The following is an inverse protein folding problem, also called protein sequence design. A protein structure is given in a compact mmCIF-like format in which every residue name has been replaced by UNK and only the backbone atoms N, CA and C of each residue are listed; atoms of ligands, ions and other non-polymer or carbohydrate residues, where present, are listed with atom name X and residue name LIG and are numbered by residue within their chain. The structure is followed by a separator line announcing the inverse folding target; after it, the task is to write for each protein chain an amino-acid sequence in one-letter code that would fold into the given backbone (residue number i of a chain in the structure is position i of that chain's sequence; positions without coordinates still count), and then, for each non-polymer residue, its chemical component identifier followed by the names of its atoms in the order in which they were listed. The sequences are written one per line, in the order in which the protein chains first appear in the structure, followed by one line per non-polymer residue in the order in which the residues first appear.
data_IF_676245273647
#
_entry.id   IF_676245273647
#
_cell.length_a   1.000
_cell.length_b   1.000
_cell.length_c   1.000
_cell.angle_alpha   90.00
_cell.angle_beta   90.00
_cell.angle_gamma   90.00
#
_symmetry.space_group_name_H-M   'P 1'
#
loop_
_entity.id
_entity.type
_entity.pdbx_description
1 polymer ?
#
# COMPACT_ATOMS: atom_id res chain seq x y z
N UNK A 1 13.01 -21.63 -19.94
CA UNK A 1 13.03 -21.11 -18.17
C UNK A 1 11.88 -19.95 -18.56
N UNK A 2 11.45 -19.45 -19.86
CA UNK A 2 10.13 -18.60 -20.19
C UNK A 2 8.79 -19.46 -19.49
N UNK A 3 8.60 -20.45 -19.92
CA UNK A 3 7.23 -20.93 -19.65
C UNK A 3 6.89 -20.83 -17.77
N UNK A 4 8.37 -21.05 -16.85
CA UNK A 4 7.91 -21.18 -15.46
C UNK A 4 7.60 -19.50 -14.93
N UNK A 5 8.08 -18.86 -15.82
CA UNK A 5 8.13 -17.45 -15.24
C UNK A 5 6.80 -17.26 -15.56
N UNK A 6 6.29 -17.29 -16.66
CA UNK A 6 4.56 -16.63 -17.36
C UNK A 6 3.81 -17.74 -16.39
N UNK A 7 3.80 -19.11 -15.56
CA UNK A 7 3.39 -19.60 -14.67
C UNK A 7 2.77 -18.89 -13.14
N UNK A 8 4.20 -18.79 -13.09
CA UNK A 8 3.76 -18.14 -11.84
C UNK A 8 3.22 -16.69 -11.84
N UNK A 9 3.49 -15.63 -12.68
CA UNK A 9 2.74 -14.48 -12.94
C UNK A 9 1.39 -14.68 -13.11
N UNK A 10 1.13 -15.25 -14.11
CA UNK A 10 -0.26 -16.20 -14.19
C UNK A 10 -1.09 -16.60 -12.87
N UNK A 11 -0.43 -17.12 -12.02
CA UNK A 11 -1.25 -17.93 -10.98
C UNK A 11 -1.10 -17.07 -9.84
N UNK A 12 -0.31 -16.17 -9.82
CA UNK A 12 -0.69 -14.88 -9.02
C UNK A 12 -1.94 -14.07 -9.07
N UNK A 13 -1.46 -13.45 -10.22
CA UNK A 13 -2.30 -12.60 -10.98
C UNK A 13 -4.07 -13.32 -11.00
N UNK A 14 -3.84 -14.94 -11.30
CA UNK A 14 -5.34 -15.49 -11.74
C UNK A 14 -5.88 -15.60 -9.93
N UNK A 15 -5.12 -16.02 -8.99
CA UNK A 15 -5.60 -16.22 -7.92
C UNK A 15 -5.74 -14.98 -7.04
N UNK A 16 -4.76 -14.00 -7.46
CA UNK A 16 -5.27 -12.75 -6.70
C UNK A 16 -6.67 -12.33 -7.57
N UNK A 17 -7.11 -12.05 -8.48
CA UNK A 17 -8.44 -11.95 -9.32
C UNK A 17 -9.31 -12.17 -9.23
N UNK A 18 -9.15 -13.64 -8.63
CA UNK A 18 -10.62 -14.33 -9.08
C UNK A 18 -10.85 -15.52 -7.60
N UNK A 19 -9.83 -15.35 -6.66
CA UNK A 19 -10.49 -15.31 -4.87
C UNK A 19 -10.81 -14.28 -4.66
N UNK A 20 -10.07 -13.09 -4.81
CA UNK A 20 -10.46 -11.73 -4.20
C UNK A 20 -11.05 -10.66 -4.60
N UNK A 21 -11.22 -11.07 -6.22
CA UNK A 21 -12.42 -10.15 -7.22
C UNK A 21 -11.27 -8.77 -7.39
N UNK A 22 -9.92 -8.88 -7.39
CA UNK A 22 -9.58 -7.46 -7.92
C UNK A 22 -8.81 -7.66 -9.08
N UNK A 23 -8.26 -6.71 -9.12
CA UNK A 23 -8.13 -6.23 -11.07
C UNK A 23 -6.26 -5.61 -11.27
N UNK A 24 -5.81 -6.96 -10.79
CA UNK A 24 -4.43 -6.86 -10.87
C UNK A 24 -3.64 -7.47 -12.08
N UNK A 25 -3.01 -6.65 -12.48
CA UNK A 25 -2.04 -6.89 -14.01
C UNK A 25 -0.14 -6.89 -13.55
N UNK A 26 0.01 -7.63 -14.16
CA UNK A 26 2.01 -7.79 -14.68
C UNK A 26 2.39 -7.95 -15.96
N UNK A 27 3.29 -6.64 -16.53
CA UNK A 27 2.98 -7.18 -17.85
C UNK A 27 4.29 -8.41 -18.11
N UNK A 28 5.35 -7.86 -17.13
CA UNK A 28 6.58 -9.26 -16.90
C UNK A 28 6.94 -9.50 -15.32
N UNK A 29 7.57 -10.51 -15.38
CA UNK A 29 8.51 -11.07 -14.84
C UNK A 29 9.17 -11.87 -15.05
N UNK A 30 10.25 -11.64 -14.03
CA UNK A 30 11.85 -12.40 -14.34
C UNK A 30 11.95 -13.21 -12.54
N UNK A 31 12.73 -14.77 -12.83
CA UNK A 31 13.21 -15.24 -11.87
C UNK A 31 14.65 -15.19 -12.04
N UNK A 32 15.18 -14.94 -10.80
CA UNK A 32 16.61 -15.22 -10.38
C UNK A 32 16.84 -16.94 -10.32
N UNK A 33 17.91 -17.29 -10.57
CA UNK A 33 17.92 -18.74 -10.13
C UNK A 33 18.60 -18.85 -8.79
N UNK A 34 18.70 -17.72 -7.78
CA UNK A 34 19.18 -17.41 -6.56
C UNK A 34 17.59 -16.81 -5.58
N UNK A 35 16.37 -17.14 -6.65
CA UNK A 35 15.32 -17.31 -5.92
C UNK A 35 14.55 -15.89 -5.88
N UNK A 36 15.35 -14.95 -7.01
CA UNK A 36 14.68 -13.21 -6.60
C UNK A 36 13.92 -13.22 -7.62
N UNK A 37 12.69 -12.34 -7.70
CA UNK A 37 11.88 -12.26 -8.70
C UNK A 37 11.86 -10.80 -8.78
N UNK A 38 11.15 -10.46 -10.14
CA UNK A 38 11.18 -9.07 -10.55
C UNK A 38 10.29 -8.74 -11.31
N UNK A 39 9.30 -8.17 -11.20
CA UNK A 39 7.48 -7.67 -11.29
C UNK A 39 8.33 -6.61 -12.33
N UNK A 40 7.62 -6.05 -13.72
CA UNK A 40 7.05 -4.77 -13.91
C UNK A 40 6.13 -4.21 -14.65
N UNK A 41 5.69 -3.09 -14.60
CA UNK A 41 4.89 -2.45 -14.77
C UNK A 41 3.34 -3.48 -14.28
N UNK A 42 3.70 -3.42 -12.73
CA UNK A 42 2.68 -4.14 -12.03
C UNK A 42 1.26 -3.05 -11.70
N UNK A 43 0.30 -3.16 -12.36
CA UNK A 43 -0.86 -2.35 -12.03
C UNK A 43 -2.03 -3.07 -11.15
N UNK A 44 -2.76 -1.84 -10.25
CA UNK A 44 -3.67 -2.74 -9.74
C UNK A 44 -4.89 -1.69 -10.13
N UNK A 45 -6.13 -1.59 -10.83
CA UNK A 45 -7.14 -0.64 -10.70
C UNK A 45 -8.03 -1.23 -9.50
N UNK A 46 -9.07 0.14 -9.35
CA UNK A 46 -9.70 0.46 -8.13
C UNK A 46 -11.38 0.04 -8.86
N UNK A 47 -12.30 -0.23 -8.40
CA UNK A 47 -13.64 -0.32 -8.53
C UNK A 47 -14.08 0.17 -9.96
N UNK A 48 -13.69 1.71 -9.91
CA UNK A 48 -13.72 2.60 -10.95
C UNK A 48 -12.99 1.65 -12.21
N UNK A 49 -11.71 1.08 -12.31
CA UNK A 49 -11.13 0.94 -13.29
C UNK A 49 -9.94 2.06 -13.35
N UNK A 50 -9.90 2.83 -12.53
CA UNK A 50 -9.04 3.82 -12.36
C UNK A 50 -7.85 3.23 -11.72
N UNK A 51 -6.36 3.80 -12.15
CA UNK A 51 -5.42 3.08 -11.45
C UNK A 51 -5.54 3.51 -9.59
N UNK A 52 -5.12 2.57 -9.16
CA UNK A 52 -5.17 2.46 -7.34
C UNK A 52 -3.74 2.37 -7.19
N UNK A 53 -2.96 1.51 -7.67
CA UNK A 53 -1.89 1.05 -7.48
C UNK A 53 -1.14 1.05 -8.63
N UNK A 54 0.21 1.54 -8.99
CA UNK A 54 1.69 1.03 -10.59
C UNK A 54 2.65 1.44 -9.49
N UNK A 55 3.34 -0.08 -9.89
CA UNK A 55 4.99 0.37 -9.60
C UNK A 55 5.59 -0.36 -10.97
N UNK A 56 6.42 0.80 -11.22
CA UNK A 56 7.42 0.43 -12.89
C UNK A 56 8.20 -0.76 -12.61
N UNK A 57 8.95 -1.10 -11.44
CA UNK A 57 9.07 -2.54 -11.05
C UNK A 57 9.31 -2.83 -9.25
N UNK A 58 8.79 -4.18 -9.64
CA UNK A 58 9.11 -4.58 -7.96
C UNK A 58 10.62 -5.74 -8.27
N UNK A 59 11.07 -5.70 -7.15
CA UNK A 59 12.01 -6.71 -7.07
C UNK A 59 11.82 -7.22 -5.76
N UNK A 60 11.96 -8.87 -5.91
CA UNK A 60 11.87 -9.15 -4.15
C UNK A 60 12.59 -10.61 -3.91
N UNK A 61 12.60 -11.34 -3.03
CA UNK A 61 12.94 -12.30 -2.40
C UNK A 61 12.33 -13.10 -1.77
N UNK A 62 11.43 -14.13 -2.78
CA UNK A 62 10.50 -15.48 -2.16
C UNK A 62 11.29 -16.07 -0.89
N UNK A 63 9.90 -16.16 0.16
CA UNK A 63 10.98 -16.83 1.14
C UNK A 63 10.59 -18.07 1.25
N UNK A 64 8.79 -18.17 0.87
CA UNK A 64 8.42 -19.99 0.77
C UNK A 64 7.22 -19.76 -0.45
N UNK A 65 7.73 -20.41 -1.45
CA UNK A 65 7.24 -20.87 -2.69
C UNK A 65 5.87 -21.77 -2.37
N UNK A 66 5.87 -22.70 -0.94
CA UNK A 66 4.57 -23.50 -0.63
C UNK A 66 3.38 -22.07 -0.36
N UNK A 67 3.83 -21.81 0.08
CA UNK A 67 2.98 -20.43 0.59
C UNK A 67 2.19 -19.26 -0.45
N UNK A 68 3.10 -18.85 -0.75
CA UNK A 68 3.06 -18.53 -2.45
C UNK A 68 1.84 -19.12 -3.32
N UNK A 69 2.23 -20.58 -3.29
CA UNK A 69 1.00 -21.21 -4.08
C UNK A 69 -0.02 -21.38 -3.32
N UNK A 70 -0.44 -20.95 -1.80
CA UNK A 70 -1.37 -21.19 -1.30
C UNK A 70 -1.98 -19.64 -0.85
N UNK A 71 -1.48 -18.52 -1.74
CA UNK A 71 -1.94 -17.34 -1.54
C UNK A 71 -1.53 -16.31 -0.78
N UNK A 72 -0.29 -16.69 0.03
CA UNK A 72 0.42 -16.44 1.07
C UNK A 72 1.37 -15.53 0.30
N UNK A 73 2.33 -14.36 0.36
CA UNK A 73 2.87 -13.50 0.22
C UNK A 73 3.65 -13.20 0.94
N UNK A 74 4.86 -14.54 1.12
CA UNK A 74 6.32 -13.69 2.38
C UNK A 74 7.43 -13.43 1.68
N UNK A 75 7.78 -12.47 1.88
CA UNK A 75 9.44 -11.79 1.15
C UNK A 75 9.94 -11.33 2.88
N UNK A 76 11.26 -11.69 1.89
CA UNK A 76 12.73 -11.18 2.89
C UNK A 76 12.78 -9.83 2.88
N UNK A 77 12.84 -8.98 1.17
CA UNK A 77 12.93 -7.94 0.70
C UNK A 77 11.73 -7.44 -0.12
N UNK A 78 11.42 -6.21 -0.26
CA UNK A 78 10.51 -5.45 -0.91
C UNK A 78 10.61 -4.75 -1.98
N UNK A 79 11.15 -3.93 -2.99
CA UNK A 79 11.62 -2.80 -3.13
C UNK A 79 10.88 -2.43 -4.55
N UNK A 80 10.14 -1.49 -4.44
CA UNK A 80 8.86 -0.86 -5.43
C UNK A 80 9.62 0.66 -5.76
N UNK A 81 10.01 0.42 -7.30
CA UNK A 81 10.53 1.50 -7.91
C UNK A 81 9.56 2.25 -8.61
N UNK A 82 9.37 3.31 -8.84
CA UNK A 82 8.55 4.26 -9.29
C UNK A 82 7.09 3.99 -8.72
N UNK A 83 6.83 3.83 -7.87
CA UNK A 83 5.11 3.26 -6.78
C UNK A 83 4.49 4.45 -7.42
N UNK A 84 3.39 4.60 -7.87
CA UNK A 84 2.27 5.36 -7.80
C UNK A 84 1.09 4.96 -6.97
N UNK A 85 0.94 5.66 -5.58
CA UNK A 85 -0.54 5.60 -5.01
C UNK A 85 -1.72 6.47 -5.28
N UNK A 86 -2.93 5.96 -5.92
CA UNK A 86 -3.66 7.07 -5.48
C UNK A 86 -5.19 6.42 -4.78
N UNK A 87 -5.17 7.18 -3.37
CA UNK A 87 -6.18 7.07 -2.56
C UNK A 87 -7.34 8.09 -2.92
N UNK A 88 -8.23 7.38 -3.46
CA UNK A 88 -9.56 8.11 -3.96
C UNK A 88 -10.96 8.29 -3.48
N UNK A 89 -11.45 9.37 -3.16
CA UNK A 89 -13.05 9.05 -2.98
C UNK A 89 -14.16 9.49 -3.53
N UNK A 90 -14.73 8.69 -4.73
CA UNK A 90 -15.51 9.28 -5.88
C UNK A 90 -16.91 10.11 -5.43
N UNK A 91 -17.17 10.67 -6.27
CA UNK A 91 -18.08 11.71 -5.66
C UNK A 91 -19.66 10.77 -5.26
N UNK A 92 -20.49 11.36 -4.15
CA UNK A 92 -21.58 10.81 -4.02
C UNK A 92 -20.85 8.79 -3.01
N UNK A 93 -19.67 8.93 -3.21
CA UNK A 93 -18.90 7.27 -2.66
C UNK A 93 -18.74 7.93 -1.01
N UNK A 94 -18.84 7.06 0.10
CA UNK A 94 -18.09 7.10 1.60
C UNK A 94 -16.91 6.63 1.76
N UNK A 95 -16.65 5.38 1.07
CA UNK A 95 -15.63 4.64 0.92
C UNK A 95 -13.94 5.35 -0.09
N UNK A 96 -13.32 5.04 0.10
CA UNK A 96 -11.79 5.57 -0.56
C UNK A 96 -12.02 4.01 -1.68
N UNK A 97 -11.55 3.87 -2.58
CA UNK A 97 -11.32 2.95 -3.82
C UNK A 97 -10.03 2.49 -2.37
N UNK A 98 -9.24 2.33 -1.97
CA UNK A 98 -8.35 1.11 -1.00
C UNK A 98 -9.26 0.38 0.12
N UNK A 99 -10.25 1.50 0.39
CA UNK A 99 -11.34 0.79 1.41
C UNK A 99 -11.96 -0.69 0.60
N UNK A 100 -12.43 0.24 -0.14
CA UNK A 100 -13.29 -1.01 -1.50
C UNK A 100 -12.20 -1.77 -1.85
N UNK A 101 -11.18 -2.09 -1.88
CA UNK A 101 -10.08 -2.81 -2.34
C UNK A 101 -9.42 -4.27 -1.18
N UNK A 102 -9.29 -3.63 -0.13
CA UNK A 102 -9.35 -3.79 0.72
C UNK A 102 -10.28 -4.82 1.92
N UNK A 103 -11.65 -4.42 1.46
CA UNK A 103 -12.69 -5.28 2.15
C UNK A 103 -13.16 -6.38 1.01
N UNK A 104 -12.34 -6.68 -0.23
CA UNK A 104 -12.27 -7.59 -1.26
C UNK A 104 -10.96 -8.70 -0.07
N UNK A 105 -10.58 -8.84 0.58
CA UNK A 105 -9.84 -9.53 1.25
C UNK A 105 -10.38 -9.67 3.03
N UNK A 106 -11.13 -9.20 3.15
CA UNK A 106 -12.20 -9.23 4.65
C UNK A 106 -12.77 -11.09 4.37
N UNK A 107 -13.15 -11.26 5.69
CA UNK A 107 -13.83 -12.90 5.69
C UNK A 107 -15.33 -12.95 4.85
N UNK A 108 -15.52 -11.90 4.74
CA UNK A 108 -16.79 -12.31 4.52
C UNK A 108 -17.61 -12.57 2.56
N UNK A 109 -16.09 -12.27 2.02
CA UNK A 109 -16.14 -12.34 1.03
C UNK A 109 -15.00 -13.13 -0.06
N UNK A 110 -14.76 -13.88 0.79
CA UNK A 110 -13.51 -14.77 0.24
C UNK A 110 -14.52 -16.52 0.16
N UNK A 111 -14.37 -16.92 -0.95
CA UNK A 111 -15.23 -18.62 -1.10
C UNK A 111 -14.60 -19.52 -0.38
N UNK A 112 -13.72 -19.41 0.36
CA UNK A 112 -12.49 -20.29 1.22
C UNK A 112 -12.52 -19.71 2.61
N UNK A 113 -12.77 -18.31 3.44
CA UNK A 113 -12.97 -17.93 4.32
C UNK A 113 -11.29 -17.18 4.99
N UNK A 114 -10.08 -17.29 3.57
CA UNK A 114 -8.56 -17.31 3.89
C UNK A 114 -8.60 -15.56 3.87
N UNK A 115 -7.66 -15.34 5.09
CA UNK A 115 -7.36 -13.73 4.92
C UNK A 115 -6.08 -13.53 4.29
N UNK A 116 -6.25 -12.72 3.09
CA UNK A 116 -4.93 -12.05 2.48
C UNK A 116 -3.75 -11.73 3.28
N UNK A 117 -2.48 -12.79 3.29
CA UNK A 117 -1.25 -12.14 3.88
C UNK A 117 -0.15 -11.92 3.25
N UNK A 118 0.11 -10.55 3.53
CA UNK A 118 1.57 -10.06 2.48
C UNK A 118 2.56 -9.80 3.97
N UNK A 119 3.77 -10.49 3.82
CA UNK A 119 4.97 -9.43 4.63
C UNK A 119 5.83 -9.86 4.17
N UNK A 120 6.71 -8.57 4.56
CA UNK A 120 7.67 -8.12 4.16
C UNK A 120 9.08 -7.78 5.82
N UNK A 121 10.38 -8.70 5.37
CA UNK A 121 10.75 -8.22 6.57
C UNK A 121 11.89 -6.80 6.31
N UNK A 122 11.96 -6.50 4.96
CA UNK A 122 12.28 -5.29 4.91
C UNK A 122 11.70 -4.96 3.46
N UNK A 123 11.02 -3.47 3.62
CA UNK A 123 10.41 -2.71 2.51
C UNK A 123 10.51 -1.82 1.94
N UNK A 124 11.42 -1.03 0.75
CA UNK A 124 11.66 -0.36 0.18
C UNK A 124 10.99 0.43 -0.77
N UNK A 125 10.64 1.83 -0.69
CA UNK A 125 9.96 2.30 -2.25
C UNK A 125 11.28 3.51 -2.26
N UNK A 126 11.49 3.77 -3.75
CA UNK A 126 12.17 4.92 -4.28
C UNK A 126 11.26 5.36 -5.79
N UNK A 127 11.40 6.69 -5.66
CA UNK A 127 10.46 7.45 -6.74
C UNK A 127 9.42 7.43 -6.92
N UNK A 128 8.95 7.01 -5.61
CA UNK A 128 7.18 7.17 -5.09
C UNK A 128 6.20 8.68 -5.58
N UNK A 129 5.12 8.39 -5.83
CA UNK A 129 4.04 9.48 -5.38
C UNK A 129 2.93 9.01 -5.23
N UNK A 130 2.68 9.51 -4.03
CA UNK A 130 1.47 9.41 -3.07
C UNK A 130 0.13 10.39 -3.29
N UNK A 131 -1.25 10.41 -3.80
CA UNK A 131 -1.78 11.56 -3.73
C UNK A 131 -3.52 10.51 -2.73
N UNK A 132 -3.79 11.87 -2.25
CA UNK A 132 -5.21 11.50 -1.58
C UNK A 132 -6.16 12.67 -2.21
N UNK A 133 -7.09 12.06 -2.62
CA UNK A 133 -8.32 13.08 -3.88
C UNK A 133 -9.77 12.49 -3.04
N UNK A 134 -10.33 13.81 -2.99
CA UNK A 134 -11.81 13.99 -2.61
C UNK A 134 -13.05 14.41 -3.16
N UNK A 135 -13.69 13.67 -4.09
CA UNK A 135 -14.23 14.37 -5.19
C UNK A 135 -15.51 14.74 -4.55
N UNK A 136 -15.81 14.74 -3.20
CA UNK A 136 -17.21 15.51 -2.56
C UNK A 136 -16.73 16.99 -1.62
N UNK A 137 -15.12 16.96 -2.05
CA UNK A 137 -14.93 18.40 -1.21
C UNK A 137 -15.04 19.53 -2.52
N UNK A 138 -14.91 20.31 -1.75
CA UNK A 138 -14.56 21.96 -2.71
C UNK A 138 -13.14 21.95 -3.14
N UNK A 139 -12.63 21.57 -2.40
CA UNK A 139 -10.81 21.27 -2.99
C UNK A 139 -10.67 19.88 -3.08
N UNK A 140 -10.76 19.06 -4.29
CA UNK A 140 -10.97 17.73 -3.92
C UNK A 140 -9.34 17.20 -3.65
N UNK A 141 -8.26 17.69 -3.69
CA UNK A 141 -6.86 17.04 -3.53
C UNK A 141 -6.40 17.34 -2.16
N UNK A 142 -5.97 16.69 -1.43
CA UNK A 142 -6.06 16.93 0.20
C UNK A 142 -4.27 16.61 0.28
N UNK A 143 -3.75 15.58 -0.74
CA UNK A 143 -2.34 15.32 -0.17
C UNK A 143 -1.92 14.84 -1.42
N UNK A 144 -0.51 15.62 -1.81
CA UNK A 144 0.08 15.36 -3.12
C UNK A 144 1.82 15.02 -2.32
N UNK A 145 2.48 13.75 -2.73
CA UNK A 145 3.23 13.42 -1.75
C UNK A 145 4.48 12.92 -3.67
N UNK A 146 5.23 13.95 -3.66
CA UNK A 146 6.24 13.36 -4.84
C UNK A 146 7.73 13.06 -3.92
N UNK A 147 8.61 12.84 -5.36
CA UNK A 147 9.82 12.54 -4.41
C UNK A 147 9.77 11.23 -3.33
N UNK A 148 8.82 10.70 -3.26
CA UNK A 148 8.86 9.60 -1.84
C UNK A 148 9.23 8.41 -2.06
N UNK A 149 10.46 8.63 -0.84
CA UNK A 149 11.46 7.31 -0.57
C UNK A 149 10.89 7.14 1.12
N UNK A 150 10.44 5.49 1.00
CA UNK A 150 10.19 4.71 1.99
C UNK A 150 11.37 3.70 2.33
N UNK A 151 11.67 3.49 3.71
CA UNK A 151 12.22 2.61 4.03
C UNK A 151 11.35 1.51 5.33
N UNK A 152 10.70 0.66 5.12
CA UNK A 152 10.24 0.01 6.42
C UNK A 152 10.80 -1.32 6.45
N UNK A 153 10.46 -1.23 8.11
CA UNK A 153 10.60 -3.09 8.89
C UNK A 153 9.50 -3.70 9.14
N UNK A 154 9.55 -4.84 9.15
CA UNK A 154 8.40 -5.79 9.64
C UNK A 154 7.24 -5.33 8.97
N UNK A 155 7.00 -5.61 7.85
CA UNK A 155 5.78 -4.60 7.10
C UNK A 155 4.53 -6.10 7.17
N UNK A 156 3.68 -6.04 7.47
CA UNK A 156 2.06 -7.23 7.44
C UNK A 156 1.26 -6.28 7.04
N UNK A 157 0.86 -7.07 6.06
CA UNK A 157 -0.65 -6.65 6.25
C UNK A 157 -1.09 -7.87 5.94
N UNK A 158 -2.51 -8.08 6.81
CA UNK A 158 -3.02 -9.68 7.01
C UNK A 158 -4.67 -8.74 7.00
N UNK A 159 -5.22 -9.46 6.20
CA UNK A 159 -6.81 -9.17 5.50
C UNK A 159 -7.02 -7.32 5.56
N UNK A 160 -7.39 -7.16 6.44
CA UNK A 160 -7.65 -5.31 5.94
C UNK A 160 -6.15 -4.60 6.85
N UNK A 161 -5.97 -5.15 7.79
CA UNK A 161 -4.86 -4.77 8.97
C UNK A 161 -3.59 -4.57 8.25
N UNK A 162 -2.63 -3.12 8.04
CA UNK A 162 -1.47 -2.76 7.81
C UNK A 162 -1.38 -2.60 8.94
N UNK A 163 0.54 -3.32 9.56
CA UNK A 163 1.64 -3.44 10.65
C UNK A 163 2.81 -2.72 10.04
N UNK A 164 3.61 -1.84 10.28
CA UNK A 164 5.16 -1.35 9.67
C UNK A 164 5.51 -0.72 10.70
N UNK A 165 6.79 -0.63 11.22
CA UNK A 165 7.82 -0.15 11.32
C UNK A 165 8.39 1.17 10.38
N UNK A 166 8.04 2.39 10.46
CA UNK A 166 8.82 3.26 9.68
C UNK A 166 10.08 3.97 10.49
N UNK A 167 10.93 3.33 9.45
CA UNK A 167 12.47 3.80 9.48
C UNK A 167 12.79 5.27 8.94
N UNK A 168 12.40 5.37 7.81
CA UNK A 168 12.52 6.60 7.02
C UNK A 168 11.52 6.75 6.36
N UNK A 169 11.10 8.05 6.25
CA UNK A 169 10.35 8.40 4.93
C UNK A 169 10.32 9.59 4.53
N UNK A 170 10.80 10.20 3.09
CA UNK A 170 11.09 11.23 2.99
C UNK A 170 10.26 11.53 1.82
N UNK A 171 9.45 13.02 1.67
CA UNK A 171 9.10 13.60 0.45
C UNK A 171 8.92 15.11 0.35
N UNK A 172 8.33 15.47 -0.62
CA UNK A 172 7.88 16.75 -1.24
C UNK A 172 6.36 16.90 -0.92
N UNK A 173 6.01 17.53 -0.27
CA UNK A 173 4.35 17.97 -0.52
C UNK A 173 4.35 18.76 -1.62
N UNK A 174 3.06 19.11 -2.33
CA UNK A 174 2.40 20.27 -3.16
C UNK A 174 2.69 21.20 -2.72
N UNK A 175 2.46 21.97 -1.59
CA UNK A 175 2.50 23.08 -0.76
C UNK A 175 3.97 23.53 -0.11
N UNK A 176 4.98 23.06 -1.44
CA UNK A 176 6.43 23.05 -1.10
C UNK A 176 7.61 22.87 0.30
N UNK A 177 6.43 22.20 1.07
CA UNK A 177 7.00 21.66 2.28
C UNK A 177 8.09 19.96 1.85
N UNK A 178 9.39 20.17 2.33
CA UNK A 178 10.21 19.27 2.05
C UNK A 178 10.46 18.44 3.30
N UNK A 179 10.19 16.95 3.52
CA UNK A 179 10.03 16.25 4.70
C UNK A 179 11.62 15.63 4.25
N UNK A 180 12.59 15.87 4.77
CA UNK A 180 13.55 14.83 5.07
C UNK A 180 13.50 13.72 5.64
N UNK A 181 12.91 13.93 7.22
CA UNK A 181 12.59 12.32 7.56
C UNK A 181 11.41 12.29 8.41
N UNK A 182 10.54 11.05 8.01
CA UNK A 182 9.33 10.55 8.95
C UNK A 182 9.68 9.76 9.48
N UNK A 183 9.76 9.09 10.36
CA UNK A 183 9.56 7.88 11.34
C UNK A 183 8.95 7.14 12.36
N UNK A 184 8.59 6.13 12.55
CA UNK A 184 7.72 5.90 13.87
C UNK A 184 7.19 4.62 13.56
N UNK A 185 6.14 3.93 14.48
CA UNK A 185 5.57 3.15 14.28
C UNK A 185 4.24 3.03 13.54
N UNK A 186 3.90 2.63 12.76
CA UNK A 186 2.21 3.19 11.77
C UNK A 186 1.58 1.40 11.94
N UNK A 187 0.64 1.70 12.43
CA UNK A 187 -0.75 0.67 12.55
C UNK A 187 -1.89 1.37 11.40
N UNK A 188 -2.39 0.30 10.96
CA UNK A 188 -3.78 0.98 10.25
C UNK A 188 -4.35 -0.51 10.72
N UNK A 189 -5.90 -0.09 10.99
CA UNK A 189 -6.90 -0.98 10.63
C UNK A 189 -8.50 -0.44 10.42
N UNK A 190 -9.41 -1.11 10.41
CA UNK A 190 -10.91 -0.48 9.95
C UNK A 190 -11.68 0.64 11.00
N UNK A 191 -10.92 0.73 11.87
CA UNK A 191 -11.51 1.78 13.08
C UNK A 191 -10.55 2.60 13.82
N UNK A 192 -9.11 2.69 13.40
CA UNK A 192 -7.65 3.69 13.35
C UNK A 192 -6.84 3.89 12.26
N UNK A 193 -6.23 5.04 12.63
CA UNK A 193 -4.96 4.55 12.05
C UNK A 193 -4.23 5.64 13.14
N UNK A 194 -3.32 5.12 13.73
CA UNK A 194 -2.05 4.73 14.46
C UNK A 194 -0.40 5.40 14.25
N UNK A 195 0.11 6.22 14.73
CA UNK A 195 1.40 6.46 14.29
C UNK A 195 2.00 6.79 15.68
N UNK A 196 3.04 5.57 16.76
CA UNK A 196 3.88 6.00 17.45
C UNK A 196 5.04 6.28 17.73
N UNK A 197 5.41 6.79 18.56
CA UNK A 197 7.27 7.52 18.36
C UNK A 197 7.22 8.33 16.84
N UNK A 198 6.32 9.20 16.53
CA UNK A 198 6.21 10.15 15.04
C UNK A 198 7.47 10.66 15.67
N UNK A 199 8.67 10.94 14.82
CA UNK A 199 9.57 12.07 14.44
C UNK A 199 9.68 12.29 13.06
N UNK A 200 9.00 13.61 12.66
CA UNK A 200 9.42 14.32 11.48
C UNK A 200 9.97 15.11 11.49
N UNK A 201 11.20 15.66 10.20
CA UNK A 201 11.90 16.50 10.03
C UNK A 201 12.14 16.88 8.98
N UNK A 202 11.92 18.44 9.02
CA UNK A 202 11.59 19.08 7.40
C UNK A 202 13.01 19.59 7.19
N UNK A 203 13.19 19.85 5.60
CA UNK A 203 14.34 20.99 5.49
C UNK A 203 14.72 21.77 5.98
N UNK A 204 13.96 22.83 6.41
CA UNK A 204 14.28 23.81 7.06
C UNK A 204 14.37 23.60 8.95
N UNK A 205 14.81 22.27 9.26
CA UNK A 205 14.91 21.30 10.20
C UNK A 205 14.08 21.88 11.80
N UNK A 206 12.79 22.29 11.18
CA UNK A 206 11.73 21.91 11.69
C UNK A 206 11.04 20.64 12.34
N UNK A 207 11.06 20.34 13.80
CA UNK A 207 10.77 18.82 13.96
C UNK A 207 9.42 18.85 14.80
N UNK A 208 9.31 17.79 14.48
CA UNK A 208 7.72 17.40 15.20
C UNK A 208 8.07 15.68 15.78
N UNK A 209 7.82 15.80 17.73
CA UNK A 209 7.92 14.50 17.84
C UNK A 209 6.32 13.89 18.54
N UNK A 210 5.01 13.19 18.31
CA UNK A 210 4.33 13.20 18.67
C UNK A 210 3.68 11.60 18.68
N UNK A 211 2.86 11.37 19.12
CA UNK A 211 2.06 9.88 18.70
C UNK A 211 0.49 9.98 18.34
N UNK A 212 0.23 9.73 17.55
CA UNK A 212 -1.06 10.28 16.89
C UNK A 212 -1.68 9.00 16.72
N UNK A 213 -3.17 9.00 17.15
CA UNK A 213 -4.01 7.95 16.98
C UNK A 213 -5.60 9.09 16.50
N UNK A 214 -6.26 8.24 14.93
CA UNK A 214 -7.15 8.69 14.49
C UNK A 214 -7.94 7.58 14.27
N UNK A 215 -9.12 8.13 15.23
CA UNK A 215 -10.06 6.87 15.47
C UNK A 215 -11.16 7.32 14.56
N UNK A 216 -12.02 6.13 13.79
CA UNK A 216 -12.81 6.65 13.15
C UNK A 216 -13.96 5.97 12.92
N UNK A 217 -14.88 6.09 12.14
CA UNK A 217 -15.76 4.52 11.91
C UNK A 217 -15.39 4.75 10.45
N UNK A 218 -15.64 3.52 9.97
CA UNK A 218 -15.44 3.58 7.90
C UNK A 218 -16.60 4.38 7.37
N UNK A 219 -17.65 4.89 7.42
CA UNK A 219 -18.88 5.65 7.50
C UNK A 219 -18.23 7.33 7.61
N UNK A 220 -16.97 7.43 8.70
CA UNK A 220 -17.31 8.88 8.95
C UNK A 220 -15.59 9.31 8.29
N UNK A 221 -14.91 8.28 7.88
CA UNK A 221 -13.61 8.39 6.52
C UNK A 221 -13.80 9.50 5.74
N UNK A 222 -14.96 9.87 5.61
CA UNK A 222 -15.29 10.51 4.38
C UNK A 222 -15.54 12.10 4.52
N UNK A 223 -15.49 11.98 6.48
CA UNK A 223 -15.75 13.44 7.10
C UNK A 223 -14.76 13.67 7.89
N UNK A 224 -13.38 13.41 7.81
CA UNK A 224 -12.42 13.49 8.25
C UNK A 224 -11.95 14.43 8.89
N UNK A 225 -12.01 15.72 8.68
CA UNK A 225 -12.07 16.85 9.19
C UNK A 225 -12.93 17.12 10.48
N UNK A 226 -14.44 16.33 9.97
CA UNK A 226 -15.43 16.95 11.66
C UNK A 226 -15.17 15.94 12.39
N UNK A 227 -15.37 14.84 11.83
CA UNK A 227 -15.48 13.34 12.67
C UNK A 227 -14.66 12.59 13.81
N UNK A 228 -13.40 13.28 12.56
CA UNK A 228 -11.87 12.00 13.22
C UNK A 228 -11.70 12.99 14.50
N UNK A 229 -11.51 11.95 15.67
CA UNK A 229 -10.86 13.05 16.64
C UNK A 229 -9.49 12.48 16.95
N UNK A 230 -8.72 13.64 17.66
CA UNK A 230 -7.04 13.27 17.80
C UNK A 230 -6.61 13.18 18.98
#
# INVERSE_FOLDING_TARGET
MPVVQTSIANYVVTTLNKDFGTNISIDQVAISPFGGVKFKKVLILDHHKDTLIYSNRIKTTILDGKKLLGGDLIFSDLHLDGLVFHLKTYKKEKLTNLDVFINAFGEDTTSTGKHFLLTAKDARITKGHFTVYDENRKIPKDVDFTNLNVQLTDFKLYGPDVNTNIQKMSFLDHRGVYVKKLSGLFSYTKKQIKITKLEAITKENSEIRANVALNYKIEDFADFNNKVQF
#
